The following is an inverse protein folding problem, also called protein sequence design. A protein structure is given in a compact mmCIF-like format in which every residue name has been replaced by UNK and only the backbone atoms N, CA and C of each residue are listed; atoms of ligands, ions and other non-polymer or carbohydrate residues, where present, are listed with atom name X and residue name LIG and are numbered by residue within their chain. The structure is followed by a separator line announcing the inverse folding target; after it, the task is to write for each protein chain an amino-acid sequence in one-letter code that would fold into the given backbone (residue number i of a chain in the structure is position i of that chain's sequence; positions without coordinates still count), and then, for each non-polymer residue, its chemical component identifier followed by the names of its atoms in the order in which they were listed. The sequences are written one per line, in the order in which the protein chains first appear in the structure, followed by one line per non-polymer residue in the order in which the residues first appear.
data_IF_338771760118
#
_entry.id   IF_338771760118
#
_cell.length_a   1.000
_cell.length_b   1.000
_cell.length_c   1.000
_cell.angle_alpha   90.00
_cell.angle_beta   90.00
_cell.angle_gamma   90.00
#
_symmetry.space_group_name_H-M   'P 1'
#
loop_
_entity.id
_entity.type
_entity.pdbx_description
1 polymer ?
#
# COMPACT_ATOMS: atom_id res chain seq x y z
N UNK A 1 11.24 0.97 0.54
CA UNK A 1 11.07 0.72 -0.46
C UNK A 1 12.05 -0.42 -1.81
N UNK A 2 12.93 -0.40 -1.55
CA UNK A 2 13.96 -1.48 -2.21
C UNK A 2 13.67 -3.15 -2.07
N UNK A 3 13.26 -3.58 -0.56
CA UNK A 3 13.14 -4.20 -0.51
C UNK A 3 11.52 -4.76 -0.55
N UNK A 4 10.85 -4.20 -0.75
CA UNK A 4 9.43 -4.35 -1.14
C UNK A 4 9.42 -4.94 -2.50
N UNK A 5 10.15 -3.88 -3.68
CA UNK A 5 9.91 -4.74 -4.85
C UNK A 5 10.75 -5.41 -5.41
N UNK A 6 11.59 -6.25 -4.26
CA UNK A 6 12.81 -7.19 -4.52
C UNK A 6 11.72 -8.44 -4.11
N UNK A 7 10.69 -8.07 -3.65
CA UNK A 7 9.61 -9.54 -2.97
C UNK A 7 8.61 -9.56 -4.19
N UNK A 8 8.06 -8.37 -3.94
CA UNK A 8 6.97 -8.63 -4.82
C UNK A 8 6.68 -7.76 -5.72
N UNK A 9 7.49 -6.87 -6.15
CA UNK A 9 7.68 -5.51 -7.70
C UNK A 9 6.61 -4.73 -7.50
N UNK A 10 5.93 -4.66 -5.94
CA UNK A 10 5.19 -3.55 -5.88
C UNK A 10 5.06 -3.01 -4.82
N UNK A 11 5.35 -1.41 -4.38
CA UNK A 11 5.58 -0.80 -3.26
C UNK A 11 3.99 0.30 -2.99
N UNK A 12 3.51 -0.16 -1.83
CA UNK A 12 2.56 0.75 -1.19
C UNK A 12 3.07 1.83 -0.20
N UNK A 13 2.12 2.88 -0.08
CA UNK A 13 2.71 3.55 1.17
C UNK A 13 2.48 3.07 2.51
N UNK A 14 1.12 2.35 2.23
CA UNK A 14 1.19 1.48 3.67
C UNK A 14 2.11 0.53 4.28
N UNK A 15 2.67 -0.02 2.93
CA UNK A 15 3.66 -1.00 3.54
C UNK A 15 4.73 -0.36 3.86
N UNK A 16 5.01 0.79 3.33
CA UNK A 16 6.42 1.84 3.64
C UNK A 16 6.03 2.13 4.90
N UNK A 17 4.90 2.40 5.47
CA UNK A 17 4.82 2.86 6.99
C UNK A 17 4.57 1.74 7.66
N UNK A 18 4.59 0.56 7.30
CA UNK A 18 5.01 -0.46 8.56
C UNK A 18 6.20 -0.83 8.36
N UNK A 19 7.66 -0.75 7.26
CA UNK A 19 8.12 -1.29 7.49
C UNK A 19 9.02 -0.46 8.24
N UNK A 20 8.94 0.74 8.47
CA UNK A 20 9.29 2.35 8.82
C UNK A 20 8.99 1.78 10.29
N UNK A 21 8.14 1.08 10.75
CA UNK A 21 7.84 1.09 12.34
C UNK A 21 7.00 2.13 12.99
N UNK A 22 6.44 3.00 12.19
CA UNK A 22 5.33 4.16 12.11
C UNK A 22 3.64 3.61 12.09
N UNK A 23 3.42 2.16 11.18
CA UNK A 23 2.40 1.92 11.50
C UNK A 23 2.57 0.33 12.41
N UNK A 24 1.88 -0.30 12.86
CA UNK A 24 2.27 -1.57 13.06
C UNK A 24 0.88 -2.69 12.44
N UNK A 25 1.54 -3.50 12.45
CA UNK A 25 0.92 -4.49 11.63
C UNK A 25 -0.83 -4.81 12.16
N UNK A 26 -0.90 -4.32 13.58
CA UNK A 26 -2.21 -4.86 14.58
C UNK A 26 -3.18 -4.04 14.19
N UNK A 27 -2.64 -2.43 13.84
CA UNK A 27 -3.04 -0.79 13.86
C UNK A 27 -3.75 -0.87 12.17
N UNK A 28 -2.53 -1.52 11.35
CA UNK A 28 -2.87 -1.75 9.91
C UNK A 28 -4.39 -2.45 10.09
N UNK A 29 -4.05 -3.90 10.54
CA UNK A 29 -5.72 -4.80 11.06
C UNK A 29 -6.42 -3.89 11.23
N UNK A 30 -6.59 -3.08 12.75
CA UNK A 30 -7.55 -2.79 13.02
C UNK A 30 -8.38 -1.73 12.10
N UNK A 31 -7.60 -0.97 11.56
CA UNK A 31 -7.92 0.18 10.35
C UNK A 31 -8.84 -0.67 8.82
N UNK A 32 -8.08 -1.86 8.81
CA UNK A 32 -8.87 -2.67 7.35
C UNK A 32 -9.91 -2.92 7.83
N UNK A 33 -10.58 -3.50 9.10
CA UNK A 33 -11.26 -3.76 9.90
C UNK A 33 -12.28 -2.39 10.14
N UNK A 34 -12.23 -1.15 10.16
CA UNK A 34 -12.51 -0.43 9.91
C UNK A 34 -13.04 -0.05 11.63
N UNK A 35 -12.34 -0.30 12.47
CA UNK A 35 -12.77 -0.34 14.04
C UNK A 35 -11.76 1.55 14.09
N UNK A 36 -11.19 1.81 12.84
CA UNK A 36 -10.31 3.01 13.51
C UNK A 36 -11.00 3.91 12.11
N UNK A 37 -11.68 5.16 11.94
CA UNK A 37 -11.64 6.07 11.44
C UNK A 37 -10.46 6.60 10.17
N UNK A 38 -9.62 6.79 10.41
CA UNK A 38 -8.58 7.02 9.09
C UNK A 38 -7.33 6.39 9.91
N UNK A 39 -6.48 5.89 8.92
CA UNK A 39 -5.08 5.52 9.10
C UNK A 39 -3.91 6.55 9.54
N UNK A 40 -4.02 7.70 9.43
CA UNK A 40 -2.86 9.13 10.40
C UNK A 40 -3.49 8.62 11.56
N UNK A 41 -4.20 8.10 12.43
CA UNK A 41 -4.72 8.56 13.48
C UNK A 41 -3.79 7.30 14.60
N UNK A 42 -3.50 6.10 13.90
CA UNK A 42 -3.35 4.89 14.42
C UNK A 42 -1.08 5.13 13.75
N UNK A 43 -1.17 6.20 13.26
CA UNK A 43 0.38 6.43 12.96
C UNK A 43 1.27 7.01 14.24
N UNK A 44 2.35 6.60 14.72
CA UNK A 44 3.24 6.48 15.54
C UNK A 44 3.93 8.22 15.08
N UNK A 45 3.87 8.92 14.23
CA UNK A 45 4.54 10.03 13.97
C UNK A 45 3.44 11.25 13.60
N UNK A 46 3.83 12.40 13.63
CA UNK A 46 3.41 13.57 13.29
C UNK A 46 2.98 13.45 11.71
N UNK A 47 1.88 14.35 11.86
CA UNK A 47 1.52 14.44 9.66
C UNK A 47 2.78 14.83 9.02
N UNK A 48 3.39 16.48 9.41
CA UNK A 48 4.62 16.99 8.59
C UNK A 48 5.84 15.78 8.21
N UNK A 49 5.82 14.45 9.04
CA UNK A 49 6.96 13.65 8.70
C UNK A 49 5.83 12.57 8.09
N UNK A 50 4.93 12.44 8.07
CA UNK A 50 3.90 11.40 7.00
C UNK A 50 3.90 12.34 5.74
N UNK A 51 3.80 13.59 5.22
CA UNK A 51 3.77 14.01 4.73
C UNK A 51 5.32 14.17 3.54
N UNK A 52 6.59 14.12 4.65
CA UNK A 52 7.46 14.03 3.73
C UNK A 52 8.04 12.44 3.21
N UNK A 53 7.63 11.93 4.06
CA UNK A 53 7.72 9.95 3.91
C UNK A 53 6.89 10.07 2.44
N UNK A 54 5.49 10.68 2.40
CA UNK A 54 4.43 10.49 0.95
C UNK A 54 4.91 11.40 -0.43
N UNK A 55 6.10 12.62 -0.08
CA UNK A 55 6.73 13.77 -0.64
C UNK A 55 7.75 12.03 -1.28
N UNK A 56 8.70 11.33 -0.49
CA UNK A 56 9.92 10.70 -0.72
C UNK A 56 9.32 9.83 -1.86
N UNK A 57 8.62 8.97 -1.23
CA UNK A 57 8.05 8.10 -1.93
C UNK A 57 7.55 8.34 -3.68
N UNK A 58 7.29 9.48 -3.68
CA UNK A 58 6.90 9.76 -4.79
C UNK A 58 7.73 9.96 -6.08
N UNK A 59 8.84 10.66 -5.22
CA UNK A 59 10.02 11.22 -5.85
C UNK A 59 11.56 10.06 -6.19
N UNK A 60 11.33 8.68 -5.23
CA UNK A 60 11.92 7.21 -5.71
C UNK A 60 10.82 7.25 -6.73
N UNK A 61 9.20 6.90 -6.92
CA UNK A 61 8.97 6.46 -7.69
C UNK A 61 9.11 6.96 -9.46
N UNK A 62 9.47 8.55 -9.00
CA UNK A 62 9.79 9.11 -10.44
C UNK A 62 11.27 9.09 -11.07
N UNK A 63 12.07 8.77 -9.94
CA UNK A 63 13.76 8.61 -10.62
C UNK A 63 13.97 7.26 -11.04
N UNK A 64 13.03 6.38 -10.38
CA UNK A 64 13.26 4.53 -10.58
C UNK A 64 12.19 4.33 -11.95
N UNK A 65 11.10 5.27 -12.45
CA UNK A 65 10.30 5.53 -13.60
C UNK A 65 8.94 4.09 -13.39
N UNK A 66 8.63 3.95 -11.66
CA UNK A 66 7.99 3.24 -11.39
C UNK A 66 6.31 3.81 -11.74
N UNK A 67 5.49 2.54 -12.16
CA UNK A 67 4.22 2.79 -12.75
C UNK A 67 2.99 2.83 -11.42
N UNK A 68 2.42 4.37 -11.70
CA UNK A 68 1.50 4.46 -10.73
C UNK A 68 0.57 3.68 -10.92
N UNK A 69 -0.14 2.74 -10.04
CA UNK A 69 -1.62 2.52 -10.07
C UNK A 69 -2.51 2.60 -8.93
N UNK A 70 -3.70 3.00 -9.61
CA UNK A 70 -4.26 3.77 -8.04
C UNK A 70 -5.37 2.04 -8.08
N UNK A 71 -5.29 1.86 -6.27
CA UNK A 71 -5.61 0.92 -5.80
C UNK A 71 -7.24 2.02 -4.91
N UNK A 72 -8.59 1.08 -5.17
CA UNK A 72 -9.31 0.83 -4.18
C UNK A 72 -9.36 0.34 -2.88
N UNK A 73 -9.62 1.13 -1.43
CA UNK A 73 -9.16 0.21 -0.44
C UNK A 73 -10.93 -0.11 0.27
N UNK A 74 -11.40 -1.19 0.21
CA UNK A 74 -12.51 -1.37 0.91
C UNK A 74 -12.71 -1.99 2.35
N UNK A 75 -13.34 -1.54 3.62
CA UNK A 75 -13.12 -2.09 4.51
C UNK A 75 -13.28 -3.81 4.66
N UNK A 76 -12.13 -4.67 5.55
CA UNK A 76 -12.79 -6.23 5.74
C UNK A 76 -13.62 -6.18 6.04
N UNK A 77 -13.81 -7.66 6.23
CA UNK A 77 -15.11 -8.83 7.03
C UNK A 77 -16.40 -7.78 6.54
N UNK A 78 -16.45 -6.99 5.52
CA UNK A 78 -17.94 -6.56 4.81
C UNK A 78 -18.75 -7.21 3.58
N UNK A 79 -17.58 -8.43 3.24
CA UNK A 79 -17.82 -9.40 1.87
C UNK A 79 -18.97 -9.05 1.72
N UNK A 80 -20.23 -9.31 2.20
CA UNK A 80 -21.41 -9.85 2.06
C UNK A 80 -22.46 -8.41 2.53
N UNK A 81 -21.85 -7.67 3.06
CA UNK A 81 -22.83 -6.14 2.68
C UNK A 81 -22.91 -5.02 1.65
N UNK A 82 -23.71 -4.92 1.01
CA UNK A 82 -23.66 -3.90 0.13
C UNK A 82 -23.35 -2.38 0.29
N UNK A 83 -22.91 -1.93 1.18
CA UNK A 83 -22.38 -0.62 2.34
C UNK A 83 -21.53 -0.50 2.58
N UNK A 84 -19.99 -1.58 2.40
CA UNK A 84 -18.81 -1.78 3.02
C UNK A 84 -18.30 -0.47 2.82
N UNK A 85 -17.77 0.23 3.48
CA UNK A 85 -17.72 1.52 3.69
C UNK A 85 -15.90 1.79 2.93
N UNK A 86 -15.67 2.93 2.18
CA UNK A 86 -14.59 3.08 1.68
C UNK A 86 -13.44 3.84 2.77
N UNK A 87 -12.27 3.25 3.37
CA UNK A 87 -11.68 3.38 4.19
C UNK A 87 -11.15 4.72 3.97
N UNK A 88 -10.85 5.61 4.76
CA UNK A 88 -10.05 6.82 4.67
C UNK A 88 -8.70 7.13 5.44
N UNK A 89 -7.88 7.42 4.38
CA UNK A 89 -6.39 7.62 5.11
C UNK A 89 -5.91 8.78 5.95
N UNK A 90 -6.71 9.63 5.75
CA UNK A 90 -6.60 11.15 6.00
C UNK A 90 -7.54 11.61 7.62
N UNK A 91 -7.09 12.75 8.10
CA UNK A 91 -8.52 13.50 8.96
C UNK A 91 -9.10 14.37 8.18
N UNK A 92 -8.63 14.69 7.16
CA UNK A 92 -9.14 15.93 6.35
C UNK A 92 -10.08 15.20 5.50
N UNK A 93 -9.58 13.93 4.63
CA UNK A 93 -10.39 13.31 2.93
C UNK A 93 -10.00 13.68 2.24
N UNK A 94 -8.83 14.78 2.48
CA UNK A 94 -8.50 15.48 0.71
C UNK A 94 -8.25 14.42 -0.34
N UNK A 95 -8.98 14.56 -1.34
CA UNK A 95 -8.98 13.81 -2.30
C UNK A 95 -7.66 13.54 -3.08
N UNK A 96 -6.63 14.74 -3.32
CA UNK A 96 -4.96 14.23 -3.57
C UNK A 96 -4.45 13.57 -2.65
N UNK A 97 -4.60 13.51 -0.71
CA UNK A 97 -4.29 13.24 -0.19
C UNK A 97 -4.48 11.39 0.20
N UNK A 98 -5.99 11.29 -0.10
CA UNK A 98 -6.40 10.25 -0.63
C UNK A 98 -5.85 9.21 -1.60
N UNK A 99 -5.96 9.79 -2.78
CA UNK A 99 -5.02 9.34 -3.77
C UNK A 99 -3.28 8.78 -3.83
N UNK A 100 -2.43 10.05 -3.31
CA UNK A 100 -1.68 9.24 -2.95
C UNK A 100 -1.31 8.26 -1.97
N UNK A 101 -2.31 8.14 -0.77
CA UNK A 101 -1.72 6.97 -0.34
C UNK A 101 -2.51 5.71 -0.81
N UNK A 102 -3.69 5.69 -1.40
CA UNK A 102 -3.92 5.03 -2.38
C UNK A 102 -3.07 4.18 -3.49
N UNK A 103 -2.50 4.94 -4.22
CA UNK A 103 -1.25 5.00 -5.61
C UNK A 103 -0.47 3.93 -4.59
N UNK A 104 -0.80 3.17 -5.81
CA UNK A 104 0.59 1.96 -5.29
C UNK A 104 2.04 2.02 -7.01
N UNK A 105 3.01 2.19 -6.42
CA UNK A 105 4.10 2.03 -7.48
C UNK A 105 4.19 0.35 -7.79
N UNK A 106 4.53 0.77 -8.89
CA UNK A 106 4.93 -1.30 -9.50
C UNK A 106 5.86 -0.92 -10.59
N UNK A 107 7.16 -1.95 -10.41
CA UNK A 107 7.96 -1.98 -10.97
C UNK A 107 7.74 -2.84 -11.95
N UNK A 108 7.40 -2.96 -13.40
CA UNK A 108 7.19 -3.93 -14.50
C UNK A 108 7.94 -4.43 -15.16
N UNK A 109 9.02 -4.45 -14.57
CA UNK A 109 10.16 -5.33 -14.66
C UNK A 109 10.25 -6.35 -14.20
N UNK A 110 10.34 -5.98 -12.60
CA UNK A 110 10.52 -7.04 -11.20
C UNK A 110 9.07 -7.49 -11.08
N UNK A 111 7.90 -7.37 -11.36
CA UNK A 111 6.38 -8.02 -11.62
C UNK A 111 6.78 -8.81 -12.68
N UNK A 112 6.97 -8.79 -14.00
CA UNK A 112 7.30 -9.97 -15.30
C UNK A 112 8.28 -11.37 -14.75
N UNK A 113 8.96 -10.44 -14.04
CA UNK A 113 10.33 -11.52 -13.23
C UNK A 113 9.82 -12.31 -12.23
N UNK A 114 8.74 -12.06 -11.69
CA UNK A 114 8.24 -12.48 -10.67
C UNK A 114 7.08 -13.25 -11.13
N UNK A 115 6.40 -13.38 -11.89
CA UNK A 115 5.08 -13.63 -12.27
C UNK A 115 5.58 -15.17 -13.06
N UNK A 116 6.59 -14.80 -13.97
CA UNK A 116 7.73 -15.53 -14.79
C UNK A 116 8.18 -16.96 -13.75
N UNK A 117 8.58 -16.67 -12.86
CA UNK A 117 9.03 -17.38 -11.64
C UNK A 117 7.62 -18.36 -11.05
N UNK A 118 6.62 -17.99 -10.63
CA UNK A 118 5.76 -18.48 -10.24
C UNK A 118 5.00 -19.38 -10.65
N UNK A 119 5.20 -18.94 -12.45
CA UNK A 119 4.49 -20.01 -13.66
C UNK A 119 5.36 -21.21 -14.22
N UNK A 120 6.58 -20.74 -14.16
CA UNK A 120 7.62 -22.05 -13.51
C UNK A 120 7.55 -23.11 -12.48
N UNK A 121 7.24 -22.57 -11.66
CA UNK A 121 7.20 -23.26 -10.47
C UNK A 121 5.86 -24.27 -10.58
N UNK A 122 5.09 -23.53 -10.98
CA UNK A 122 3.57 -24.68 -11.16
C UNK A 122 3.67 -25.49 -11.71
N UNK A 123 3.92 -25.15 -13.24
CA UNK A 123 4.35 -26.17 -14.31
C UNK A 123 5.61 -27.26 -13.46
N UNK A 124 6.34 -27.08 -12.90
CA UNK A 124 6.78 -28.43 -12.30
C UNK A 124 6.55 -29.13 -11.29
N UNK A 125 5.23 -28.74 -10.59
CA UNK A 125 4.81 -29.52 -10.09
C UNK A 125 3.46 -30.35 -10.24
N UNK A 126 3.06 -30.65 -11.52
CA UNK A 126 2.28 -31.45 -12.41
C UNK A 126 3.27 -32.48 -13.24
N UNK A 127 4.28 -32.70 -13.26
CA UNK A 127 5.24 -33.64 -13.95
C UNK A 127 5.80 -34.60 -13.11
#
# INVERSE_FOLDING_TARGET
MYQQLQRSGIVAPVQVLMDLSILSKEDYERWRFGKVDYLERVCKVNLSKLSFIMREIRGYAAKNNLKESWTFYKQWGLKNRPHAKKLRFSKSGGEDIEKAYATHYIDPVRLSELKSQSQICSKAHRE
#
